data_IF_818604634031
#
_entry.id   IF_818604634031
#
_cell.length_a   1.000
_cell.length_b   1.000
_cell.length_c   1.000
_cell.angle_alpha   90.00
_cell.angle_beta   90.00
_cell.angle_gamma   90.00
#
_symmetry.space_group_name_H-M   'P 1'
#
loop_
_entity.id
_entity.type
_entity.pdbx_description
1 polymer ?
#
# COMPACT_ATOMS: atom_id res chain seq x y z
N UNK A 1 -25.66 12.56 -13.21
CA UNK A 1 -25.87 10.90 -12.95
C UNK A 1 -24.95 10.59 -11.52
N UNK A 2 -25.28 10.08 -10.82
CA UNK A 2 -24.95 9.32 -9.37
C UNK A 2 -23.26 8.63 -9.98
N UNK A 3 -22.78 8.97 -9.26
CA UNK A 3 -21.21 8.53 -9.29
C UNK A 3 -20.92 7.08 -8.60
N UNK A 4 -20.56 6.29 -9.64
CA UNK A 4 -20.02 5.06 -9.25
C UNK A 4 -19.42 4.54 -8.55
N UNK A 5 -19.72 3.86 -7.60
CA UNK A 5 -19.04 3.50 -6.25
C UNK A 5 -17.79 1.88 -6.61
N UNK A 6 -17.04 2.35 -5.99
CA UNK A 6 -16.49 0.92 -5.80
C UNK A 6 -16.26 -0.07 -4.65
N UNK A 7 -16.92 -0.55 -4.45
CA UNK A 7 -16.58 -1.49 -3.35
C UNK A 7 -16.01 -2.54 -3.04
N UNK A 8 -15.37 -2.78 -2.35
CA UNK A 8 -14.16 -4.04 -2.27
C UNK A 8 -13.51 -4.22 -0.87
N UNK A 9 -13.01 -5.49 0.02
CA UNK A 9 -12.03 -5.16 0.08
C UNK A 9 -10.61 -5.36 0.44
N UNK A 10 -9.17 -4.77 1.36
CA UNK A 10 -8.11 -5.05 1.50
C UNK A 10 -8.29 -5.59 2.44
N UNK A 11 -6.98 -6.44 2.44
CA UNK A 11 -7.12 -7.78 3.70
C UNK A 11 -8.63 -7.91 4.07
N UNK A 12 -8.61 -7.37 5.22
CA UNK A 12 -9.78 -7.71 5.97
C UNK A 12 -10.34 -6.70 6.05
N UNK A 13 -10.19 -5.40 5.48
CA UNK A 13 -11.15 -3.97 5.82
C UNK A 13 -11.65 -4.07 4.64
N UNK A 14 -13.43 -3.14 4.87
CA UNK A 14 -14.49 -2.93 4.18
C UNK A 14 -13.69 -1.41 3.15
N UNK A 15 -13.61 -1.29 1.74
CA UNK A 15 -13.20 -0.38 1.51
C UNK A 15 -14.71 0.40 0.60
N UNK A 16 -15.08 0.98 0.41
CA UNK A 16 -15.92 2.01 -0.34
C UNK A 16 -15.36 2.88 -0.69
N UNK A 17 -15.10 3.64 -1.88
CA UNK A 17 -15.27 5.10 -2.66
C UNK A 17 -15.83 4.84 -4.21
N UNK A 18 -15.89 6.20 -4.46
CA UNK A 18 -15.98 6.94 -5.89
C UNK A 18 -15.19 6.38 -6.67
N UNK A 19 -15.69 5.22 -8.14
CA UNK A 19 -14.17 4.56 -9.21
C UNK A 19 -13.23 5.96 -9.64
N UNK A 20 -13.74 7.44 -9.51
CA UNK A 20 -12.84 8.49 -10.10
C UNK A 20 -12.09 8.38 -9.52
N UNK A 21 -12.28 8.26 -7.96
CA UNK A 21 -10.86 8.13 -7.28
C UNK A 21 -9.69 7.29 -7.21
N UNK A 22 -10.67 5.84 -7.89
CA UNK A 22 -9.49 4.45 -7.32
C UNK A 22 -9.11 4.58 -8.58
N UNK A 23 -8.13 4.39 -9.14
CA UNK A 23 -7.09 4.51 -10.31
C UNK A 23 -6.45 2.71 -10.28
N UNK A 24 -6.61 2.41 -11.87
CA UNK A 24 -5.90 1.27 -12.16
C UNK A 24 -4.97 0.42 -11.85
N UNK A 25 -4.16 0.97 -11.16
CA UNK A 25 -2.67 0.92 -10.54
C UNK A 25 -3.08 0.36 -9.02
N UNK A 26 -3.68 1.39 -8.22
CA UNK A 26 -4.48 1.88 -7.07
C UNK A 26 -5.47 0.05 -6.61
N UNK A 27 -6.04 -0.21 -7.62
CA UNK A 27 -6.85 -1.22 -7.87
C UNK A 27 -6.02 -2.86 -7.83
N UNK A 28 -4.93 -2.79 -8.51
CA UNK A 28 -3.95 -3.74 -8.36
C UNK A 28 -3.35 -3.59 -6.82
N UNK A 29 -2.95 -2.62 -6.53
CA UNK A 29 -2.60 -2.52 -5.02
C UNK A 29 -4.01 -3.05 -4.04
N UNK A 30 -5.00 -2.51 -3.94
CA UNK A 30 -6.28 -3.03 -3.26
C UNK A 30 -5.95 -4.19 -3.41
N UNK A 31 -6.69 -4.81 -4.93
CA UNK A 31 -6.96 -6.53 -5.03
C UNK A 31 -5.71 -7.09 -4.15
N UNK A 32 -4.42 -6.65 -4.43
CA UNK A 32 -2.89 -7.52 -3.77
C UNK A 32 -3.26 -7.38 -2.71
N UNK A 33 -4.05 -6.09 -1.76
CA UNK A 33 -3.49 -6.42 -0.45
C UNK A 33 -2.13 -5.00 0.06
N UNK A 34 -1.63 -5.13 -1.42
CA UNK A 34 -0.26 -4.38 -1.13
C UNK A 34 -0.68 -2.63 -1.11
N UNK A 35 -1.83 -2.10 -0.82
CA UNK A 35 -2.01 -0.36 -0.72
C UNK A 35 -1.62 -0.32 0.29
N UNK A 36 -0.80 0.83 0.50
CA UNK A 36 -0.10 1.48 1.78
C UNK A 36 0.32 0.61 2.27
N UNK A 37 0.83 -0.57 1.60
CA UNK A 37 1.49 -1.37 2.29
C UNK A 37 3.05 -1.00 3.42
N UNK A 38 3.95 -0.69 2.81
CA UNK A 38 5.20 -0.21 3.68
C UNK A 38 4.51 0.82 4.66
N UNK A 39 3.63 1.39 4.65
CA UNK A 39 2.88 2.62 6.26
C UNK A 39 2.23 1.57 7.24
N UNK A 40 1.24 0.89 6.61
CA UNK A 40 0.54 -0.57 7.34
C UNK A 40 1.71 -1.22 7.66
N UNK A 41 2.52 -2.05 7.21
CA UNK A 41 3.85 -2.55 7.82
C UNK A 41 4.30 -1.89 9.09
N UNK A 42 5.03 -1.04 8.92
CA UNK A 42 5.49 -0.19 9.78
C UNK A 42 4.92 0.14 10.94
N UNK A 43 3.48 0.43 10.79
CA UNK A 43 2.58 0.53 11.75
C UNK A 43 2.31 -0.18 12.66
N UNK A 44 2.06 -1.93 12.11
CA UNK A 44 1.75 -2.98 12.54
C UNK A 44 2.92 -3.52 13.60
N UNK A 45 3.87 -2.77 13.27
CA UNK A 45 5.67 -3.08 14.12
C UNK A 45 5.92 -2.07 15.02
N UNK A 46 4.88 -1.22 15.03
CA UNK A 46 5.46 0.11 15.71
C UNK A 46 5.10 0.53 16.57
N UNK A 47 3.33 0.60 16.11
CA UNK A 47 1.67 1.02 17.09
C UNK A 47 2.01 -0.19 18.13
N UNK A 48 1.86 0.13 19.26
CA UNK A 48 1.75 -0.44 20.56
C UNK A 48 0.23 0.10 21.35
N UNK A 49 -0.22 -0.83 22.22
CA UNK A 49 -1.29 -0.22 23.10
C UNK A 49 -1.45 0.54 23.65
N UNK A 50 -2.04 2.00 23.57
CA UNK A 50 -2.43 3.00 24.56
C UNK A 50 -1.65 4.16 23.73
N UNK A 51 -0.83 3.59 22.70
CA UNK A 51 -0.86 5.31 21.30
C UNK A 51 -1.78 6.35 21.68
N UNK A 52 -1.32 7.08 20.84
CA UNK A 52 -2.11 8.49 19.80
C UNK A 52 -1.28 8.26 18.70
N UNK A 53 -1.80 8.43 17.64
CA UNK A 53 -1.80 8.28 16.20
C UNK A 53 -1.99 9.55 15.57
N UNK A 54 -0.70 10.56 15.11
CA UNK A 54 -2.02 11.20 14.40
C UNK A 54 -1.32 10.57 12.94
N UNK A 55 -2.35 10.81 11.80
CA UNK A 55 -2.24 10.49 10.67
C UNK A 55 -2.70 11.39 9.57
N UNK A 56 -1.25 11.90 8.82
CA UNK A 56 -1.68 12.91 7.93
C UNK A 56 -1.56 11.98 6.47
N UNK A 57 -2.68 12.52 5.48
CA UNK A 57 -3.58 11.90 4.11
C UNK A 57 -3.51 10.52 4.68
N UNK A 58 -5.26 10.32 5.10
CA UNK A 58 -5.90 9.39 4.78
C UNK A 58 -6.51 8.55 3.59
N UNK A 59 -6.50 8.86 2.88
CA UNK A 59 -6.91 8.60 1.78
C UNK A 59 -7.79 8.47 1.31
N UNK A 60 -8.05 6.95 1.26
CA UNK A 60 -9.15 5.99 1.32
C UNK A 60 -9.54 5.39 2.44
N UNK A 61 -8.42 5.68 3.83
CA UNK A 61 -8.87 5.21 4.81
C UNK A 61 -8.61 3.95 5.86
N UNK A 62 -8.12 3.36 4.63
CA UNK A 62 -7.21 1.76 4.83
C UNK A 62 -5.92 1.73 5.89
N UNK A 63 -5.23 3.09 6.04
CA UNK A 63 -3.83 2.74 6.64
C UNK A 63 -4.53 2.93 8.28
N UNK A 64 -5.45 4.18 8.47
CA UNK A 64 -6.46 4.53 9.13
C UNK A 64 -6.63 2.97 10.32
N UNK A 65 -7.65 2.58 9.43
CA UNK A 65 -8.36 1.44 9.66
C UNK A 65 -7.11 -0.01 10.10
N UNK A 66 -6.41 0.08 9.44
CA UNK A 66 -5.21 -1.31 10.09
C UNK A 66 -4.60 -0.72 11.05
N UNK A 67 -4.34 0.75 11.39
CA UNK A 67 -3.66 1.06 12.82
C UNK A 67 -4.75 0.61 13.42
N UNK A 68 -5.79 1.29 13.60
CA UNK A 68 -6.92 1.56 14.60
C UNK A 68 -7.16 -0.41 15.10
N UNK A 69 -7.34 -1.29 13.96
CA UNK A 69 -7.95 -2.42 13.87
C UNK A 69 -6.57 -3.31 14.46
N UNK A 70 -5.39 -2.82 14.51
CA UNK A 70 -4.01 -3.65 15.41
C UNK A 70 -4.53 -3.62 16.80
N UNK A 71 -3.36 -5.13 17.32
CA UNK A 71 -3.97 -5.43 18.72
C UNK A 71 -3.94 -4.31 19.46
N UNK A 72 -3.53 -2.82 19.33
CA UNK A 72 -2.94 -2.06 19.96
C UNK A 72 -4.26 -1.34 20.52
N UNK A 73 -5.59 -1.05 20.10
CA UNK A 73 -6.50 -0.61 19.72
C UNK A 73 -5.78 1.15 20.04
N UNK A 74 -4.75 1.72 19.37
CA UNK A 74 -4.55 2.58 19.29
C UNK A 74 -5.90 4.33 18.95
N UNK A 75 -5.00 5.43 19.92
CA UNK A 75 -6.30 6.40 19.22
C UNK A 75 -6.04 7.01 18.07
N UNK A 76 -6.35 7.07 17.01
CA UNK A 76 -6.29 7.86 15.71
C UNK A 76 -6.92 8.49 15.22
N UNK A 77 -6.12 9.69 15.13
CA UNK A 77 -6.81 11.00 14.24
C UNK A 77 -5.57 11.50 13.11
N UNK A 78 -7.15 11.04 12.05
CA UNK A 78 -6.85 10.66 10.73
C UNK A 78 -7.09 12.01 9.82
N UNK A 79 -6.30 12.58 9.37
CA UNK A 79 -6.52 14.42 8.44
C UNK A 79 -6.62 13.90 7.03
N UNK A 80 -7.45 14.52 6.73
CA UNK A 80 -7.41 14.23 5.03
C UNK A 80 -7.63 15.46 4.48
N UNK A 81 -6.74 16.38 3.52
CA UNK A 81 -7.04 17.65 3.01
C UNK A 81 -8.18 17.50 1.46
N UNK A 82 -7.97 16.63 0.70
CA UNK A 82 -8.74 16.40 -0.47
C UNK A 82 -10.39 16.04 0.09
N UNK A 83 -11.09 16.75 -0.25
CA UNK A 83 -13.05 17.02 0.03
C UNK A 83 -13.28 15.70 -0.40
N UNK A 84 -13.23 15.18 -1.54
CA UNK A 84 -13.16 14.28 -2.36
C UNK A 84 -12.84 12.27 -1.26
N UNK A 85 -11.43 12.45 -1.27
CA UNK A 85 -11.02 11.24 -0.31
C UNK A 85 -11.44 11.34 1.30
N UNK A 86 -11.88 12.61 1.92
CA UNK A 86 -11.97 12.79 3.11
C UNK A 86 -13.70 12.31 2.94
N UNK A 87 -14.36 11.93 1.89
CA UNK A 87 -15.66 11.39 2.26
C UNK A 87 -15.90 10.24 1.66
N UNK A 88 -15.01 9.27 1.11
CA UNK A 88 -14.39 8.21 0.83
C UNK A 88 -13.59 7.64 2.26
N UNK A 89 -12.96 7.82 2.65
CA UNK A 89 -12.39 7.68 3.95
C UNK A 89 -13.26 7.26 4.78
N UNK A 90 -14.23 8.39 5.25
CA UNK A 90 -15.29 8.46 5.69
C UNK A 90 -16.35 7.26 5.46
N UNK A 91 -16.89 6.88 4.39
CA UNK A 91 -17.53 6.18 4.69
C UNK A 91 -16.75 4.70 4.17
N UNK A 92 -15.58 4.64 4.20
CA UNK A 92 -14.60 3.34 4.35
C UNK A 92 -14.60 3.17 5.80
N UNK A 93 -13.81 3.84 6.93
CA UNK A 93 -14.04 4.14 8.37
C UNK A 93 -15.40 3.17 9.09
N UNK A 94 -16.84 3.51 8.30
CA UNK A 94 -17.78 3.67 8.82
C UNK A 94 -18.29 1.90 8.82
N UNK A 95 -17.80 1.70 7.30
CA UNK A 95 -17.66 0.04 7.12
C UNK A 95 -16.65 -0.99 8.19
N UNK A 96 -15.55 -0.44 8.33
CA UNK A 96 -15.17 -1.09 9.67
C UNK A 96 -15.15 -0.66 10.51
N UNK A 97 -15.98 -0.15 10.96
CA UNK A 97 -16.93 -0.07 13.18
C UNK A 97 -15.43 0.27 13.75
N UNK A 98 -14.71 0.81 13.59
CA UNK A 98 -13.35 1.32 14.21
C UNK A 98 -13.81 2.56 15.44
N UNK A 99 -14.24 2.51 17.00
CA UNK A 99 -14.37 3.01 17.83
C UNK A 99 -13.11 4.46 18.08
N UNK A 100 -12.15 4.23 17.76
CA UNK A 100 -10.84 5.18 18.42
C UNK A 100 -10.26 5.78 16.78
N UNK A 101 -10.62 5.90 15.74
CA UNK A 101 -10.80 6.76 14.68
C UNK A 101 -11.15 8.12 14.44
N UNK A 102 -10.48 9.28 15.10
CA UNK A 102 -11.59 10.54 14.65
C UNK A 102 -10.88 10.92 12.80
N UNK A 103 -11.96 11.25 11.85
CA UNK A 103 -11.63 11.58 10.86
C UNK A 103 -11.70 13.03 10.40
N UNK A 104 -10.58 13.90 10.60
CA UNK A 104 -11.01 14.97 10.32
C UNK A 104 -10.73 16.06 8.74
N UNK A 105 -11.13 16.89 8.06
CA UNK A 105 -10.72 17.61 6.84
C UNK A 105 -10.36 18.64 6.89
N UNK A 106 -8.76 18.54 6.55
CA UNK A 106 -8.33 20.09 6.27
C UNK A 106 -6.62 19.31 5.77
N UNK A 107 -5.95 20.37 5.80
CA UNK A 107 -4.30 20.23 5.43
C UNK A 107 -3.72 21.19 6.21
N UNK A 108 -2.58 19.89 6.86
CA UNK A 108 -1.86 20.05 7.84
C UNK A 108 -0.19 20.88 7.15
N UNK A 109 -0.10 21.95 8.37
CA UNK A 109 0.99 22.43 7.80
C UNK A 109 1.75 22.76 9.67
N UNK A 110 3.05 22.85 9.48
CA UNK A 110 3.71 23.76 10.78
C UNK A 110 3.22 25.60 10.59
N UNK A 111 3.55 26.02 11.96
CA UNK A 111 3.35 27.66 11.99
C UNK A 111 3.82 28.02 10.91
N UNK A 112 5.20 27.99 10.96
CA UNK A 112 6.01 28.32 9.65
C UNK A 112 5.63 28.36 8.41
N UNK A 113 5.02 27.03 7.88
CA UNK A 113 4.76 26.85 6.90
C UNK A 113 3.07 27.49 6.78
N UNK A 114 2.61 27.64 7.55
CA UNK A 114 1.33 28.80 7.21
C UNK A 114 1.88 30.15 6.91
N UNK A 115 2.67 30.80 7.67
CA UNK A 115 2.83 31.41 7.54
C UNK A 115 3.43 32.12 6.19
N UNK A 116 4.32 30.89 5.76
CA UNK A 116 4.76 31.12 4.08
C UNK A 116 3.52 31.22 3.22
N UNK A 117 2.70 30.24 3.62
CA UNK A 117 1.57 29.58 2.28
C UNK A 117 0.22 29.74 3.56
N UNK A 118 -0.68 30.79 3.71
CA UNK A 118 -1.65 31.12 4.72
C UNK A 118 -3.11 30.66 3.82
N UNK A 119 -3.36 30.51 2.75
CA UNK A 119 -3.91 29.66 1.55
C UNK A 119 -3.82 29.03 0.96
N UNK A 120 -2.99 27.65 1.28
CA UNK A 120 -2.63 26.68 0.51
C UNK A 120 -3.56 25.70 -0.54
N UNK A 121 -3.42 25.56 -1.96
CA UNK A 121 -4.46 25.45 -2.82
C UNK A 121 -3.81 23.74 -2.90
N UNK A 122 -4.72 22.97 -3.09
CA UNK A 122 -3.95 21.57 -3.59
C UNK A 122 -5.06 21.54 -4.94
N UNK A 123 -4.16 21.46 -6.10
CA UNK A 123 -4.69 21.05 -7.62
C UNK A 123 -4.73 19.39 -7.61
N UNK A 124 -6.00 19.72 -8.28
CA UNK A 124 -6.61 18.30 -8.92
C UNK A 124 -5.71 18.28 -9.95
N UNK A 125 -4.73 17.42 -9.91
CA UNK A 125 -3.86 16.33 -11.37
C UNK A 125 -5.11 15.88 -12.37
N UNK A 126 -5.13 16.00 -13.87
CA UNK A 126 -6.12 15.37 -14.13
C UNK A 126 -6.12 13.73 -14.34
N UNK A 127 -4.56 13.29 -14.15
CA UNK A 127 -3.90 11.93 -14.03
C UNK A 127 -3.47 11.61 -12.44
N UNK A 128 -4.02 12.32 -11.37
CA UNK A 128 -3.65 12.05 -9.96
C UNK A 128 -4.56 12.51 -9.01
N UNK A 129 -5.85 11.33 -8.64
CA UNK A 129 -6.88 11.88 -7.64
C UNK A 129 -6.49 10.89 -5.96
N UNK A 130 -5.45 10.72 -6.00
CA UNK A 130 -4.83 9.52 -5.30
C UNK A 130 -3.62 9.39 -5.20
N UNK A 131 -2.90 9.93 -4.24
CA UNK A 131 -1.10 9.27 -3.80
C UNK A 131 0.04 10.24 -4.83
N UNK A 132 -0.50 11.02 -5.82
CA UNK A 132 0.29 11.74 -6.78
C UNK A 132 0.45 13.11 -6.79
N UNK A 133 -0.92 13.81 -7.22
CA UNK A 133 -1.58 15.05 -7.14
C UNK A 133 -1.79 15.77 -6.63
N UNK A 134 -2.05 15.77 -5.00
CA UNK A 134 -2.07 16.96 -4.13
C UNK A 134 -0.75 17.63 -4.26
N UNK A 135 -0.09 18.20 -5.06
CA UNK A 135 0.53 19.13 -5.05
C UNK A 135 0.14 20.76 -4.34
N UNK A 136 0.93 20.82 -3.36
CA UNK A 136 0.88 22.57 -2.71
C UNK A 136 1.39 23.03 -3.35
N UNK A 137 2.25 22.96 -4.54
CA UNK A 137 2.88 23.83 -5.69
C UNK A 137 3.04 23.34 -6.75
N UNK A 138 2.52 23.62 -7.83
CA UNK A 138 3.00 23.42 -9.71
C UNK A 138 1.99 22.28 -10.08
N UNK A 139 0.64 21.86 -9.70
CA UNK A 139 0.00 21.54 -10.55
C UNK A 139 -0.95 22.07 -11.80
N UNK A 140 -0.75 22.05 -12.91
CA UNK A 140 -1.64 22.11 -14.58
C UNK A 140 -3.11 21.90 -14.45
N UNK A 141 -3.50 21.09 -14.02
CA UNK A 141 -4.69 20.84 -13.38
C UNK A 141 -6.53 21.58 -13.38
N UNK A 142 -7.16 21.82 -14.41
CA UNK A 142 -8.16 22.99 -14.23
C UNK A 142 -8.89 22.96 -13.06
N UNK A 143 -9.04 22.59 -12.09
CA UNK A 143 -9.80 22.23 -10.76
C UNK A 143 -8.67 22.40 -9.78
N UNK A 144 -9.40 23.50 -8.59
CA UNK A 144 -8.49 23.47 -7.83
C UNK A 144 -9.17 23.24 -6.27
N UNK A 145 -8.85 23.34 -5.06
CA UNK A 145 -10.01 23.39 -3.54
C UNK A 145 -8.70 23.86 -2.87
N UNK A 146 -9.05 24.34 -1.82
CA UNK A 146 -8.89 25.39 -0.43
C UNK A 146 -9.44 24.76 0.70
N UNK A 147 -8.40 23.54 1.24
CA UNK A 147 -8.92 22.61 2.46
C UNK A 147 -8.42 23.58 3.48
N UNK A 148 -9.40 23.58 4.52
CA UNK A 148 -8.98 24.42 6.11
C UNK A 148 -7.71 23.65 6.01
N UNK A 149 -6.71 24.68 6.75
CA UNK A 149 -5.67 24.72 7.31
C UNK A 149 -5.52 24.73 8.82
N UNK A 150 -5.08 23.33 9.37
CA UNK A 150 -4.60 22.69 10.81
C UNK A 150 -3.30 22.88 11.12
N UNK A 151 -3.13 23.50 12.33
CA UNK A 151 -1.75 23.72 12.34
C UNK A 151 -0.99 22.33 13.48
N UNK A 152 0.15 21.51 12.96
CA UNK A 152 0.37 20.53 13.46
C UNK A 152 0.60 21.12 14.56
N UNK A 153 1.04 21.88 14.91
CA UNK A 153 1.67 22.62 16.58
C UNK A 153 0.56 22.49 17.60
N UNK A 154 -0.75 22.86 16.86
CA UNK A 154 -1.95 22.49 17.73
C UNK A 154 -2.24 21.31 17.58
N UNK A 155 -2.69 20.40 16.46
CA UNK A 155 -2.84 19.43 16.47
C UNK A 155 -1.65 18.41 17.94
N UNK A 156 -0.70 18.17 18.00
CA UNK A 156 0.49 18.35 18.73
C UNK A 156 -0.24 18.47 20.54
N UNK A 157 -0.52 19.58 20.58
CA UNK A 157 -0.98 19.68 22.11
C UNK A 157 -2.30 19.70 22.30
N UNK A 158 -3.34 19.34 21.20
CA UNK A 158 -4.14 18.84 21.63
C UNK A 158 -4.85 17.43 21.88
N UNK A 159 -3.62 16.63 21.40
CA UNK A 159 -3.72 15.40 20.79
C UNK A 159 -2.45 14.48 21.65
N UNK A 160 -1.25 15.06 22.08
CA UNK A 160 -0.15 14.53 22.85
C UNK A 160 -0.46 13.20 22.15
N UNK A 161 0.24 13.48 20.77
CA UNK A 161 0.89 11.60 19.53
C UNK A 161 2.02 11.44 20.35
N UNK A 162 2.28 10.23 20.20
CA UNK A 162 3.33 8.69 20.70
C UNK A 162 3.73 8.84 19.20
N UNK A 163 2.81 8.82 18.11
CA UNK A 163 3.31 7.79 16.71
C UNK A 163 2.78 9.33 15.52
N UNK A 164 3.69 9.29 14.58
CA UNK A 164 3.09 9.92 13.74
C UNK A 164 3.36 9.56 12.66
N UNK A 165 2.00 9.33 11.67
CA UNK A 165 2.50 8.52 10.05
C UNK A 165 1.61 9.74 9.03
N UNK A 166 2.53 9.69 7.98
CA UNK A 166 3.02 10.84 7.30
C UNK A 166 2.75 10.32 5.91
N UNK A 167 2.18 11.01 5.03
CA UNK A 167 1.89 10.77 3.73
C UNK A 167 0.84 11.23 2.74
N UNK A 168 1.66 12.51 2.97
CA UNK A 168 1.04 14.18 2.36
C UNK A 168 1.86 14.68 1.29
N UNK A 169 2.23 13.92 -0.08
CA UNK A 169 2.28 13.82 -1.58
C UNK A 169 3.31 15.62 -1.55
N UNK A 170 4.06 15.66 -0.64
CA UNK A 170 5.01 17.03 -0.71
C UNK A 170 4.76 17.76 0.20
N UNK A 171 4.08 17.58 0.82
CA UNK A 171 3.51 18.70 2.01
C UNK A 171 5.22 18.34 3.25
N UNK A 172 5.77 16.59 3.13
CA UNK A 172 6.57 17.03 4.55
C UNK A 172 7.88 18.07 4.42
N UNK A 173 8.22 18.43 3.39
CA UNK A 173 9.07 19.93 3.45
C UNK A 173 8.22 20.71 4.23
N UNK A 174 7.77 21.04 4.61
CA UNK A 174 6.77 22.48 5.31
C UNK A 174 6.51 21.96 6.67
N UNK A 175 6.06 20.59 7.15
CA UNK A 175 5.39 20.05 8.40
C UNK A 175 6.02 20.34 9.68
N UNK A 176 7.38 19.76 9.79
CA UNK A 176 7.83 20.42 10.92
C UNK A 176 8.74 21.16 11.66
N UNK A 177 8.86 22.39 10.42
CA UNK A 177 9.58 23.35 10.91
C UNK A 177 8.97 24.29 12.22
N UNK A 178 10.02 23.94 13.16
CA UNK A 178 9.91 24.45 14.26
C UNK A 178 8.45 24.26 15.29
N UNK A 179 8.56 22.65 15.07
CA UNK A 179 7.43 22.09 15.63
C UNK A 179 7.78 20.82 16.96
N UNK A 180 7.19 21.31 18.09
CA UNK A 180 7.80 20.29 19.06
C UNK A 180 7.52 18.90 18.62
N UNK A 181 7.98 18.52 18.55
CA UNK A 181 8.15 16.70 18.93
C UNK A 181 8.51 15.60 20.01
N UNK A 182 8.93 16.83 20.83
CA UNK A 182 9.45 16.00 22.46
C UNK A 182 8.52 14.27 22.89
N UNK A 183 7.06 14.59 22.84
CA UNK A 183 6.31 13.73 23.10
C UNK A 183 6.13 12.60 22.29
N UNK A 184 6.49 12.48 20.58
CA UNK A 184 6.48 11.49 19.75
C UNK A 184 7.91 10.65 19.75
N UNK A 185 7.59 9.43 19.91
CA UNK A 185 8.39 8.90 20.41
C UNK A 185 8.57 7.80 18.66
N UNK A 186 8.05 7.69 17.59
CA UNK A 186 7.83 7.29 16.46
C UNK A 186 7.27 8.16 15.35
N UNK A 187 8.20 8.44 13.83
CA UNK A 187 7.95 8.63 12.85
C UNK A 187 7.63 8.01 11.61
N UNK A 188 6.23 7.42 11.05
CA UNK A 188 6.68 6.64 9.55
C UNK A 188 6.27 7.43 8.46
N UNK A 189 7.43 7.77 8.00
CA UNK A 189 6.98 9.26 6.78
C UNK A 189 7.37 8.59 5.31
N UNK A 190 6.05 8.42 4.70
CA UNK A 190 6.73 8.40 3.04
C UNK A 190 7.63 10.18 2.33
N UNK A 191 8.16 9.55 1.34
CA UNK A 191 9.39 10.85 1.47
C UNK A 191 9.09 11.27 -0.45
N UNK A 192 8.10 10.62 -0.55
CA UNK A 192 7.76 11.28 -2.23
C UNK A 192 9.17 11.57 -3.16
N UNK A 193 9.79 10.77 -2.86
CA UNK A 193 11.14 11.88 -3.72
C UNK A 193 11.02 12.11 -5.40
N UNK A 194 10.05 11.68 -6.24
CA UNK A 194 9.53 11.97 -7.08
C UNK A 194 9.16 13.63 -6.88
N UNK A 195 8.96 13.93 -5.99
CA UNK A 195 8.06 15.22 -5.93
C UNK A 195 8.80 16.17 -4.87
N UNK A 196 9.82 16.04 -3.99
CA UNK A 196 10.47 16.62 -3.04
C UNK A 196 12.21 16.36 -3.85
N UNK A 197 12.18 15.73 -4.57
CA UNK A 197 13.83 15.32 -4.83
C UNK A 197 14.43 14.75 -3.42
N UNK A 198 15.36 14.52 -4.40
CA UNK A 198 16.22 13.82 -2.75
C UNK A 198 17.09 14.76 -1.90
N UNK A 199 17.63 16.39 -2.34
CA UNK A 199 17.42 17.18 -1.66
C UNK A 199 16.42 17.85 -0.57
N UNK A 200 14.95 17.82 -1.04
CA UNK A 200 13.42 17.96 -0.04
C UNK A 200 13.37 16.70 0.72
N UNK A 201 13.95 15.17 0.52
CA UNK A 201 14.20 14.18 1.28
C UNK A 201 14.76 14.68 2.32
N UNK A 202 15.82 14.74 2.25
CA UNK A 202 17.13 15.02 2.98
C UNK A 202 17.17 15.93 4.11
N UNK A 203 15.94 17.38 3.78
CA UNK A 203 15.36 18.21 4.58
C UNK A 203 14.94 17.68 5.56
N UNK A 204 13.89 16.97 4.99
CA UNK A 204 13.05 16.26 6.24
C UNK A 204 13.40 15.17 6.93
N UNK A 205 14.50 14.56 6.54
CA UNK A 205 15.16 13.79 7.46
C UNK A 205 16.18 14.39 8.69
N UNK A 206 16.32 15.25 8.21
CA UNK A 206 17.62 16.11 8.95
C UNK A 206 16.33 17.07 10.09
N UNK A 207 15.69 17.26 9.89
CA UNK A 207 14.68 18.37 10.38
C UNK A 207 14.29 17.06 11.82
N UNK A 208 13.88 15.68 11.23
CA UNK A 208 13.72 14.94 12.30
C UNK A 208 14.79 14.05 12.83
N UNK A 209 16.14 14.43 12.45
CA UNK A 209 17.10 14.16 13.40
C UNK A 209 17.68 15.24 14.24
N UNK A 210 17.40 16.29 14.11
CA UNK A 210 17.48 17.25 14.56
C UNK A 210 16.56 17.82 15.82
N UNK A 211 15.00 17.06 15.18
CA UNK A 211 14.02 17.17 16.72
C UNK A 211 14.36 15.71 17.80
N UNK A 212 15.47 14.81 17.82
CA UNK A 212 16.32 13.54 18.44
C UNK A 212 15.43 12.77 18.17
N UNK A 213 14.88 12.24 16.62
CA UNK A 213 14.60 10.76 16.40
C UNK A 213 16.05 10.37 15.18
N UNK A 214 15.92 8.90 15.18
CA UNK A 214 17.07 8.61 14.63
C UNK A 214 16.16 7.40 13.30
N UNK A 215 16.82 7.44 12.46
CA UNK A 215 16.12 7.02 11.09
C UNK A 215 16.69 5.55 11.31
N UNK A 216 15.71 4.48 11.45
CA UNK A 216 15.67 3.41 11.26
C UNK A 216 15.92 2.27 9.80
N UNK A 217 17.32 2.10 9.37
CA UNK A 217 17.37 1.76 7.92
C UNK A 217 16.95 0.15 7.59
N UNK A 218 16.65 -0.22 8.66
CA UNK A 218 16.07 -1.34 8.62
C UNK A 218 14.39 -1.88 8.18
N UNK A 219 13.98 -0.89 8.94
CA UNK A 219 12.87 -0.50 8.73
C UNK A 219 12.20 0.73 7.57
N UNK A 220 13.00 0.36 6.40
CA UNK A 220 13.01 1.35 5.15
C UNK A 220 12.58 1.05 3.78
N UNK A 221 11.17 1.43 3.48
CA UNK A 221 10.29 0.09 2.46
C UNK A 221 9.96 1.20 1.46
N UNK A 222 10.35 0.32 0.32
CA UNK A 222 10.20 1.67 -0.75
C UNK A 222 10.81 3.20 -0.26
N UNK A 223 9.81 3.51 -0.64
CA UNK A 223 10.14 5.35 0.30
C UNK A 223 10.12 5.97 1.48
N UNK A 224 9.54 5.17 1.97
CA UNK A 224 8.90 4.96 3.62
C UNK A 224 9.54 4.63 4.48
N UNK A 225 10.37 5.62 5.47
CA UNK A 225 10.84 5.48 6.50
C UNK A 225 10.38 5.25 7.74
N UNK A 226 11.35 4.88 8.68
CA UNK A 226 10.95 4.68 10.17
C UNK A 226 11.92 5.58 11.06
N UNK A 227 11.58 6.46 12.03
CA UNK A 227 12.11 7.05 12.78
C UNK A 227 12.05 7.02 14.36
N UNK A 228 13.01 6.66 14.94
CA UNK A 228 12.17 6.42 16.62
C UNK A 228 13.50 7.28 17.05
N UNK A 229 12.39 7.69 18.65
CA UNK A 229 13.40 8.55 19.10
C UNK A 229 14.71 7.97 19.99
N UNK A 230 15.84 8.32 19.71
CA UNK A 230 17.05 7.94 20.76
C UNK A 230 17.50 8.81 21.99
N UNK A 231 17.65 8.42 23.15
CA UNK A 231 18.08 8.85 24.22
C UNK A 231 19.65 9.48 23.73
N UNK A 232 20.09 10.30 23.07
CA UNK A 232 21.30 10.91 22.73
C UNK A 232 21.77 10.91 20.73
N UNK A 233 21.90 12.11 20.57
CA UNK A 233 22.31 12.15 19.29
C UNK A 233 23.60 11.97 18.99
N UNK A 234 23.80 10.42 18.26
CA UNK A 234 24.58 10.26 16.93
C UNK A 234 24.04 9.61 15.98
N UNK A 235 23.22 10.31 15.35
CA UNK A 235 23.97 10.25 13.65
C UNK A 235 23.98 11.02 12.58
N UNK A 236 25.40 11.18 12.97
CA UNK A 236 25.99 12.36 12.03
C UNK A 236 25.83 11.54 10.20
N UNK A 237 25.17 12.13 9.58
CA UNK A 237 24.76 11.78 8.28
C UNK A 237 25.99 11.63 7.05
N UNK A 238 27.41 11.83 7.43
CA UNK A 238 27.95 11.53 6.20
C UNK A 238 28.19 9.93 5.83
N UNK A 239 28.14 8.79 6.21
CA UNK A 239 27.93 7.39 5.81
C UNK A 239 26.42 7.16 5.69
N UNK A 240 25.47 7.70 6.68
CA UNK A 240 24.04 6.97 6.56
C UNK A 240 23.31 8.05 5.31
N UNK A 241 23.86 9.30 4.89
CA UNK A 241 23.16 9.83 3.67
C UNK A 241 23.34 9.43 2.67
N UNK A 242 24.39 8.91 2.35
CA UNK A 242 25.14 8.41 1.24
C UNK A 242 24.08 6.83 1.30
N UNK A 243 23.63 6.59 2.10
CA UNK A 243 22.82 5.06 2.36
C UNK A 243 21.41 5.64 1.93
N UNK A 244 21.04 6.78 2.87
CA UNK A 244 19.96 7.00 2.00
C UNK A 244 19.19 7.72 0.76
N UNK A 245 20.71 8.45 0.57
CA UNK A 245 20.55 8.79 -1.33
C UNK A 245 20.00 7.31 -1.90
N UNK A 246 20.84 6.12 -1.39
CA UNK A 246 20.79 4.66 -2.64
C UNK A 246 19.80 4.08 -2.12
N UNK A 247 18.73 4.44 -1.27
CA UNK A 247 17.77 3.93 -0.85
C UNK A 247 16.29 4.93 -2.14
N UNK A 248 16.57 6.27 -1.90
CA UNK A 248 16.00 6.92 -2.66
C UNK A 248 16.09 6.84 -4.08
N UNK A 249 17.03 6.72 -4.66
CA UNK A 249 17.39 6.29 -6.09
C UNK A 249 16.99 5.32 -6.50
N UNK A 250 17.58 4.18 -5.29
CA UNK A 250 17.06 2.82 -5.93
C UNK A 250 14.96 2.75 -6.36
N UNK A 251 14.62 3.57 -5.34
CA UNK A 251 12.99 3.49 -5.83
C UNK A 251 12.69 4.34 -6.99
N UNK A 252 13.01 5.41 -7.30
CA UNK A 252 13.08 6.14 -8.46
C UNK A 252 13.62 5.54 -9.59
N UNK A 253 14.69 4.35 -9.35
CA UNK A 253 15.18 3.88 -10.65
C UNK A 253 14.39 3.10 -11.77
N UNK A 254 14.82 3.75 -13.18
CA UNK A 254 13.85 2.56 -13.86
C UNK A 254 14.13 1.19 -14.02
N UNK A 255 13.36 0.45 -14.15
CA UNK A 255 13.32 -1.14 -14.30
C UNK A 255 14.55 -1.87 -14.69
N UNK A 256 14.86 -1.32 -15.37
CA UNK A 256 16.42 -1.73 -16.35
C UNK A 256 17.76 -1.01 -15.60
N UNK A 257 17.85 -0.50 -14.66
CA UNK A 257 18.64 -0.01 -14.17
C UNK A 257 18.71 -0.19 -12.12
N UNK A 258 17.37 -0.31 -12.05
CA UNK A 258 17.25 -0.93 -10.57
C UNK A 258 18.47 -1.98 -10.12
N UNK A 259 18.37 -2.80 -10.58
CA UNK A 259 19.59 -4.22 -9.96
C UNK A 259 20.63 -3.43 -9.42
N UNK A 260 21.22 -2.27 -9.78
CA UNK A 260 22.72 -1.78 -9.67
C UNK A 260 22.57 -1.38 -8.77
N UNK A 261 21.47 -0.38 -8.07
CA UNK A 261 20.92 0.26 -7.22
C UNK A 261 20.53 -0.10 -5.94
N UNK A 262 19.91 -1.04 -6.45
CA UNK A 262 19.48 -1.99 -5.19
C UNK A 262 21.00 -2.97 -4.60
N UNK A 263 21.63 -3.25 -5.22
CA UNK A 263 23.02 -4.17 -4.86
C UNK A 263 24.14 -3.34 -4.40
N UNK A 264 24.02 -2.01 -4.44
CA UNK A 264 24.83 -1.34 -3.84
C UNK A 264 23.58 -0.67 -2.21
N UNK A 265 22.40 -0.44 -2.33
CA UNK A 265 22.18 -0.11 -1.00
C UNK A 265 21.36 -1.76 -0.07
N UNK A 266 21.52 -2.65 -0.89
CA UNK A 266 21.45 -3.70 0.10
C UNK A 266 23.27 -4.09 0.59
N UNK A 267 23.95 -3.45 -0.48
CA UNK A 267 25.59 -3.48 0.36
C UNK A 267 26.07 -2.92 1.60
N UNK A 268 25.12 -1.74 1.32
CA UNK A 268 25.04 -0.71 2.70
C UNK A 268 24.04 -1.18 3.69
N UNK A 269 23.16 -1.78 3.74
CA UNK A 269 22.25 -2.32 4.61
C UNK A 269 21.83 -3.58 4.06
N UNK A 270 22.45 -5.07 4.73
CA UNK A 270 22.26 -6.16 4.39
C UNK A 270 21.16 -6.92 5.46
N UNK A 271 20.17 -6.14 6.37
CA UNK A 271 19.36 -6.42 7.35
C UNK A 271 18.55 -5.68 6.89
N UNK A 272 18.37 -4.72 6.03
CA UNK A 272 16.85 -4.14 5.30
C UNK A 272 16.14 -5.68 4.43
N UNK A 273 14.47 -5.81 5.47
CA UNK A 273 13.95 -6.54 5.02
C UNK A 273 13.43 -6.54 3.08
N UNK A 274 13.10 -5.38 3.29
CA UNK A 274 12.62 -4.82 2.12
C UNK A 274 14.06 -5.54 0.88
N UNK A 275 14.87 -4.85 1.01
CA UNK A 275 16.16 -5.08 0.20
C UNK A 275 16.63 -6.66 0.18
N UNK A 276 16.60 -7.73 0.79
CA UNK A 276 16.90 -8.38 1.02
C UNK A 276 15.82 -9.23 0.62
N UNK A 277 14.14 -9.28 0.20
CA UNK A 277 13.07 -10.00 -0.27
C UNK A 277 13.66 -9.64 -1.48
N UNK A 278 14.16 -8.64 -2.29
CA UNK A 278 13.46 -7.86 -3.85
C UNK A 278 15.02 -8.75 -4.23
N UNK A 279 16.47 -8.54 -3.20
CA UNK A 279 17.26 -9.33 -3.99
C UNK A 279 16.87 -10.91 -3.77
N UNK A 280 16.28 -11.75 -2.73
CA UNK A 280 15.53 -13.23 -2.93
C UNK A 280 14.53 -13.00 -3.95
N UNK A 281 13.88 -12.45 -4.44
CA UNK A 281 13.19 -12.77 -5.78
C UNK A 281 13.46 -12.69 -7.09
N UNK A 282 14.76 -11.92 -7.59
CA UNK A 282 15.86 -11.67 -8.38
C UNK A 282 16.56 -12.83 -8.70
N UNK A 283 17.22 -13.39 -6.92
CA UNK A 283 18.49 -14.45 -7.29
C UNK A 283 17.41 -15.99 -7.08
N UNK A 284 16.45 -16.13 -7.53
CA UNK A 284 15.58 -17.20 -6.91
C UNK A 284 15.62 -17.68 -8.01
N UNK A 285 16.15 -19.14 -8.41
CA UNK A 285 16.36 -20.20 -9.04
C UNK A 285 15.55 -21.48 -8.58
N UNK A 286 15.06 -21.85 -9.98
CA UNK A 286 14.06 -23.00 -9.32
C UNK A 286 14.40 -24.04 -8.78
N UNK A 287 15.92 -24.11 -8.35
CA UNK A 287 16.36 -25.34 -7.62
C UNK A 287 16.89 -24.74 -6.31
N UNK A 288 16.24 -23.89 -6.15
CA UNK A 288 16.38 -23.34 -4.36
C UNK A 288 15.30 -23.80 -3.86
N UNK A 289 15.33 -24.23 -2.53
CA UNK A 289 14.52 -24.50 -1.81
C UNK A 289 13.16 -24.07 -1.51
N UNK A 290 12.36 -24.19 -1.48
CA UNK A 290 10.78 -22.83 -1.46
C UNK A 290 10.85 -23.01 0.22
N UNK A 291 11.18 -23.76 1.24
CA UNK A 291 11.45 -22.99 2.85
C UNK A 291 12.44 -21.86 3.04
N UNK A 292 13.06 -21.64 1.96
CA UNK A 292 14.44 -20.62 2.40
C UNK A 292 13.36 -19.91 2.34
N UNK A 293 12.26 -19.01 1.51
CA UNK A 293 11.55 -18.37 0.74
C UNK A 293 10.07 -17.98 1.91
N UNK A 294 10.19 -18.95 2.16
CA UNK A 294 8.97 -19.23 3.56
C UNK A 294 9.86 -18.56 4.82
N UNK A 295 10.78 -19.16 4.73
CA UNK A 295 11.61 -19.10 6.31
C UNK A 295 11.77 -17.04 6.22
N UNK A 296 12.05 -16.40 5.32
CA UNK A 296 12.21 -15.02 4.81
C UNK A 296 10.61 -14.53 4.99
N UNK A 297 9.90 -15.53 4.06
CA UNK A 297 8.32 -14.50 4.55
C UNK A 297 7.84 -14.27 5.81
N UNK A 298 7.95 -16.04 6.56
CA UNK A 298 7.01 -15.67 7.92
C UNK A 298 7.29 -14.90 8.65
N UNK A 299 8.81 -14.22 8.70
CA UNK A 299 9.28 -13.63 10.18
C UNK A 299 9.23 -12.56 9.49
N UNK A 300 8.66 -11.68 8.63
CA UNK A 300 8.85 -10.57 7.79
C UNK A 300 7.37 -9.60 7.60
N UNK A 301 7.07 -8.72 7.64
CA UNK A 301 5.92 -7.59 7.55
C UNK A 301 5.64 -7.56 6.13
N UNK A 302 6.72 -8.18 4.65
CA UNK A 302 6.73 -8.32 3.99
C UNK A 302 5.57 -9.57 2.94
N UNK A 303 5.78 -10.66 4.34
CA UNK A 303 5.45 -11.75 4.08
C UNK A 303 3.81 -12.02 2.72
N UNK A 304 3.26 -11.45 2.85
CA UNK A 304 2.20 -11.66 1.73
C UNK A 304 1.76 -10.87 0.62
N UNK A 305 2.30 -9.58 0.69
CA UNK A 305 2.95 -9.11 -1.15
C UNK A 305 4.22 -10.21 -1.67
N UNK A 306 4.95 -10.53 -0.63
CA UNK A 306 6.34 -11.58 -0.87
C UNK A 306 5.56 -13.48 -1.66
N UNK A 307 4.99 -13.48 -0.89
CA UNK A 307 4.62 -14.91 -1.02
C UNK A 307 3.22 -14.97 -2.63
N UNK A 308 2.65 -13.83 -2.97
CA UNK A 308 1.77 -13.62 -3.84
C UNK A 308 2.45 -13.33 -5.40
N UNK A 309 3.72 -13.26 -5.04
CA UNK A 309 4.46 -12.49 -6.23
C UNK A 309 5.46 -13.94 -6.37
N UNK A 310 5.80 -14.43 -5.61
CA UNK A 310 6.47 -15.75 -5.71
C UNK A 310 5.79 -16.87 -5.88
N UNK A 311 4.72 -17.09 -5.17
CA UNK A 311 3.35 -18.18 -5.93
C UNK A 311 3.24 -17.89 -7.55
N UNK A 312 2.91 -16.34 -7.94
CA UNK A 312 3.29 -16.12 -9.32
C UNK A 312 4.07 -16.24 -10.17
N UNK A 313 4.97 -16.17 -10.05
CA UNK A 313 6.12 -16.21 -10.69
C UNK A 313 6.80 -17.98 -10.71
N UNK A 314 6.40 -18.70 -9.38
CA UNK A 314 6.78 -19.84 -9.46
C UNK A 314 5.54 -20.90 -11.01
N UNK A 315 4.08 -19.90 -10.84
CA UNK A 315 3.32 -20.62 -11.51
C UNK A 315 3.38 -20.37 -13.60
N UNK A 316 4.62 -19.24 -13.43
CA UNK A 316 4.88 -18.70 -14.70
C UNK A 316 6.04 -19.78 -15.10
N UNK A 317 6.79 -20.09 -14.38
CA UNK A 317 7.81 -20.83 -14.44
C UNK A 317 7.61 -22.65 -14.40
N UNK A 318 6.33 -22.78 -14.24
CA UNK A 318 5.25 -24.40 -14.24
C UNK A 318 6.34 -24.79 -12.81
N UNK A 319 7.05 -24.17 -11.80
CA UNK A 319 7.50 -24.73 -10.31
C UNK A 319 6.34 -25.28 -9.87
N UNK A 320 5.23 -25.86 -9.97
CA UNK A 320 4.10 -26.00 -9.29
C UNK A 320 4.27 -26.31 -7.70
N UNK A 321 5.32 -27.41 -7.46
CA UNK A 321 5.72 -27.60 -6.28
C UNK A 321 5.87 -26.45 -5.00
N UNK A 322 6.82 -25.49 -5.94
CA UNK A 322 7.46 -24.14 -4.89
C UNK A 322 5.62 -23.32 -4.60
N UNK A 323 5.09 -23.47 -5.94
CA UNK A 323 3.79 -22.59 -5.73
C UNK A 323 2.77 -23.25 -4.75
N UNK A 324 2.69 -24.53 -4.34
CA UNK A 324 2.35 -25.12 -3.60
C UNK A 324 2.44 -24.71 -2.32
N UNK A 325 3.80 -25.24 -1.69
CA UNK A 325 4.55 -24.40 -0.84
C UNK A 325 4.24 -23.31 -0.18
N UNK A 326 4.41 -22.42 -0.85
CA UNK A 326 4.15 -20.65 -0.80
C UNK A 326 2.53 -20.78 -0.79
N UNK A 327 1.42 -21.20 -1.29
CA UNK A 327 0.29 -21.17 -1.15
C UNK A 327 -0.33 -21.53 0.25
N UNK A 328 0.04 -22.60 0.72
CA UNK A 328 0.23 -23.44 1.95
C UNK A 328 0.53 -22.69 3.36
N UNK A 329 1.47 -21.75 3.00
CA UNK A 329 2.02 -20.88 4.15
C UNK A 329 1.04 -19.75 4.29
N UNK A 330 -0.36 -19.19 3.82
CA UNK A 330 -1.12 -18.41 4.33
C UNK A 330 -2.33 -19.50 4.99
N UNK A 331 -2.14 -19.02 6.03
CA UNK A 331 -3.04 -19.33 6.57
C UNK A 331 -4.79 -19.21 6.34
N UNK A 332 -5.85 -20.35 5.95
CA UNK A 332 -6.78 -19.66 5.83
C UNK A 332 -8.15 -19.05 6.69
N UNK A 333 -7.61 -18.60 7.46
CA UNK A 333 -8.16 -17.07 7.91
C UNK A 333 -7.86 -15.81 7.58
N UNK A 334 -6.57 -15.84 7.02
CA UNK A 334 -5.87 -14.91 6.48
C UNK A 334 -5.98 -14.50 5.29
N UNK A 335 -6.68 -15.53 4.25
CA UNK A 335 -6.39 -15.34 2.69
C UNK A 335 -7.08 -14.46 1.99
N UNK A 336 -6.94 -13.66 1.26
CA UNK A 336 -7.63 -12.72 0.81
C UNK A 336 -8.38 -13.17 -0.47
N UNK A 337 -8.89 -12.94 -1.37
CA UNK A 337 -9.19 -13.04 -2.65
C UNK A 337 -8.53 -13.47 -3.45
N UNK A 338 -7.52 -12.63 -3.47
CA UNK A 338 -6.36 -12.44 -4.16
C UNK A 338 -5.19 -13.90 -4.25
N UNK A 339 -5.44 -14.29 -2.78
CA UNK A 339 -4.78 -15.85 -2.24
C UNK A 339 -5.47 -16.68 -3.18
N UNK A 340 -6.89 -16.74 -3.04
CA UNK A 340 -7.90 -17.54 -2.72
C UNK A 340 -7.53 -17.87 -4.39
N UNK A 341 -7.68 -16.84 -5.58
CA UNK A 341 -7.33 -16.84 -7.02
C UNK A 341 -5.90 -17.55 -7.31
N UNK A 342 -4.97 -17.13 -6.87
CA UNK A 342 -3.73 -17.73 -7.05
C UNK A 342 -3.81 -19.15 -6.49
N UNK A 343 -4.32 -19.79 -5.13
CA UNK A 343 -4.33 -21.09 -4.80
C UNK A 343 -5.14 -21.93 -5.66
N UNK A 344 -6.30 -21.26 -6.61
CA UNK A 344 -7.09 -22.16 -7.34
C UNK A 344 -6.45 -22.21 -8.86
N UNK A 345 -5.49 -21.33 -8.85
CA UNK A 345 -4.63 -21.64 -10.14
C UNK A 345 -3.41 -22.57 -10.19
N UNK A 346 -2.70 -22.58 -8.90
CA UNK A 346 -2.28 -23.70 -8.34
C UNK A 346 -2.87 -25.21 -8.67
N UNK A 347 -4.23 -25.42 -8.06
CA UNK A 347 -4.73 -26.19 -8.06
C UNK A 347 -4.88 -26.95 -9.25
N UNK A 348 -5.63 -25.71 -10.44
CA UNK A 348 -5.06 -26.04 -11.63
C UNK A 348 -4.47 -27.06 -11.93
N UNK A 349 -3.25 -26.48 -11.76
CA UNK A 349 -2.06 -26.78 -12.11
C UNK A 349 -2.04 -28.43 -12.12
N UNK A 350 -2.13 -28.40 -10.77
CA UNK A 350 -2.01 -29.80 -10.16
C UNK A 350 -3.35 -31.12 -10.92
N UNK A 351 -4.01 -30.13 -11.83
CA UNK A 351 -5.10 -31.19 -12.37
C UNK A 351 -6.59 -31.27 -11.52
N UNK A 352 -6.19 -30.77 -10.14
CA UNK A 352 -7.55 -29.85 -9.34
C UNK A 352 -8.41 -29.33 -9.57
N UNK A 353 -9.11 -29.56 -10.93
CA UNK A 353 -10.32 -28.64 -11.25
C UNK A 353 -11.33 -28.36 -10.44
N UNK A 354 -12.26 -29.49 -9.92
CA UNK A 354 -13.11 -29.46 -9.16
C UNK A 354 -13.01 -28.77 -7.69
N UNK A 355 -11.89 -28.66 -6.81
CA UNK A 355 -11.14 -27.70 -6.19
C UNK A 355 -10.81 -26.74 -6.46
N UNK A 356 -10.62 -26.44 -7.39
CA UNK A 356 -10.14 -24.95 -7.86
C UNK A 356 -11.01 -24.13 -8.56
N UNK A 357 -12.01 -24.92 -8.99
CA UNK A 357 -13.39 -23.97 -8.89
C UNK A 357 -14.44 -23.67 -7.56
N UNK A 358 -13.89 -24.65 -6.79
CA UNK A 358 -14.78 -24.08 -5.51
C UNK A 358 -13.80 -23.28 -4.95
N UNK A 359 -12.54 -23.09 -4.74
CA UNK A 359 -11.90 -22.12 -4.79
C UNK A 359 -11.88 -20.83 -5.36
N UNK A 360 -12.19 -20.47 -6.22
CA UNK A 360 -12.14 -19.19 -6.97
C UNK A 360 -13.74 -18.63 -7.30
N UNK A 361 -14.09 -19.41 -6.51
CA UNK A 361 -15.81 -18.88 -6.03
C UNK A 361 -15.60 -18.19 -5.26
N UNK A 362 -14.48 -18.48 -4.18
CA UNK A 362 -14.16 -17.38 -2.79
C UNK A 362 -13.43 -16.42 -3.35
N UNK A 363 -12.64 -16.32 -4.38
CA UNK A 363 -11.77 -15.04 -5.22
C UNK A 363 -12.30 -14.41 -5.47
N UNK A 364 -13.63 -14.66 -6.84
CA UNK A 364 -14.85 -13.67 -6.73
C UNK A 364 -15.53 -13.26 -5.89
N UNK A 365 -16.02 -14.10 -4.94
CA UNK A 365 -16.56 -13.26 -3.67
C UNK A 365 -16.03 -12.05 -2.94
N UNK A 366 -14.53 -12.65 -2.24
CA UNK A 366 -13.77 -11.89 -1.58
C UNK A 366 -12.89 -10.29 -2.11
N UNK A 367 -12.82 -10.60 -3.71
CA UNK A 367 -12.62 -9.78 -4.46
C UNK A 367 -13.70 -9.36 -5.91
N UNK A 368 -14.54 -9.10 -5.83
CA UNK A 368 -15.49 -8.86 -7.11
C UNK A 368 -14.85 -8.02 -8.45
N UNK A 369 -14.28 -7.03 -8.09
CA UNK A 369 -13.71 -6.07 -8.92
C UNK A 369 -12.48 -6.54 -10.06
N UNK A 370 -12.01 -8.11 -9.65
CA UNK A 370 -10.93 -8.79 -10.48
C UNK A 370 -11.48 -9.63 -11.24
N UNK A 371 -11.48 -9.48 -12.45
CA UNK A 371 -11.59 -9.42 -13.66
C UNK A 371 -11.34 -10.79 -14.25
N UNK A 372 -10.03 -11.44 -13.65
CA UNK A 372 -9.12 -12.78 -14.12
C UNK A 372 -9.61 -13.88 -12.99
N UNK A 373 -10.41 -13.35 -12.03
CA UNK A 373 -10.77 -14.06 -10.91
C UNK A 373 -12.12 -14.78 -11.83
N UNK A 374 -12.82 -13.61 -12.49
CA UNK A 374 -14.06 -14.18 -12.90
C UNK A 374 -13.96 -15.07 -14.25
N UNK A 375 -12.89 -14.65 -14.73
CA UNK A 375 -12.73 -15.56 -16.53
C UNK A 375 -12.24 -17.35 -15.99
N UNK A 376 -11.47 -17.45 -14.78
CA UNK A 376 -10.56 -18.04 -14.69
C UNK A 376 -12.14 -19.27 -13.99
N UNK A 377 -13.10 -18.12 -13.26
CA UNK A 377 -14.24 -19.09 -13.00
C UNK A 377 -14.38 -19.62 -14.30
N UNK A 378 -15.05 -18.83 -15.16
CA UNK A 378 -16.22 -19.11 -16.46
C UNK A 378 -15.33 -20.26 -17.38
N UNK A 379 -13.87 -20.45 -17.37
CA UNK A 379 -13.40 -21.68 -18.16
C UNK A 379 -13.41 -22.85 -17.34
N UNK A 380 -13.42 -22.65 -15.96
CA UNK A 380 -13.53 -23.52 -14.80
C UNK A 380 -14.98 -23.98 -15.04
N UNK A 381 -15.90 -23.09 -15.06
CA UNK A 381 -17.33 -23.83 -15.02
C UNK A 381 -17.99 -24.46 -16.33
N UNK A 382 -17.06 -24.06 -17.30
CA UNK A 382 -17.17 -24.94 -19.02
C UNK A 382 -16.63 -25.86 -18.52
N UNK A 383 -15.60 -25.84 -18.25
CA UNK A 383 -15.31 -27.53 -18.20
C UNK A 383 -15.74 -28.38 -17.39
N UNK A 384 -16.88 -27.95 -16.65
CA UNK A 384 -17.68 -28.96 -15.72
C UNK A 384 -19.25 -29.15 -16.37
N UNK A 385 -19.51 -28.16 -17.79
CA UNK A 385 -20.50 -28.87 -18.11
C UNK A 385 -21.35 -27.45 -18.09
N UNK A 386 -21.12 -26.67 -17.04
CA UNK A 386 -22.23 -25.69 -16.10
C UNK A 386 -21.93 -24.35 -17.37
N UNK A 387 -22.40 -24.31 -18.55
CA UNK A 387 -22.14 -23.15 -19.51
C UNK A 387 -23.09 -21.79 -18.83
N UNK A 388 -24.33 -22.00 -18.15
CA UNK A 388 -24.52 -20.83 -17.54
C UNK A 388 -23.80 -20.31 -16.92
N UNK A 389 -23.10 -20.72 -15.72
CA UNK A 389 -22.21 -19.98 -14.67
C UNK A 389 -20.65 -19.55 -15.56
N UNK A 390 -20.71 -20.21 -16.59
CA UNK A 390 -19.53 -19.80 -17.54
C UNK A 390 -20.01 -18.32 -18.14
N UNK A 391 -20.66 -18.36 -18.69
CA UNK A 391 -21.74 -17.28 -19.40
C UNK A 391 -21.64 -16.44 -18.33
N UNK A 392 -22.42 -16.27 -17.22
CA UNK A 392 -22.08 -15.36 -16.74
C UNK A 392 -20.92 -14.73 -16.06
N UNK A 393 -19.71 -15.73 -15.54
CA UNK A 393 -18.33 -15.14 -15.18
C UNK A 393 -17.47 -14.46 -16.28
N UNK A 394 -18.00 -14.69 -17.26
CA UNK A 394 -17.18 -14.09 -18.92
C UNK A 394 -17.84 -12.48 -18.65
N UNK A 395 -19.03 -12.12 -18.96
CA UNK A 395 -19.71 -11.30 -18.86
C UNK A 395 -19.48 -10.40 -17.21
N UNK A 396 -18.86 -11.30 -16.20
CA UNK A 396 -18.23 -10.32 -15.51
C UNK A 396 -16.86 -9.83 -15.20
N UNK A 397 -16.32 -11.03 -16.19
CA UNK A 397 -15.02 -10.53 -16.81
C UNK A 397 -14.26 -9.25 -17.02
N UNK A 398 -15.30 -9.18 -18.08
CA UNK A 398 -15.44 -8.12 -19.46
C UNK A 398 -15.96 -6.83 -18.31
N UNK A 399 -16.98 -6.75 -17.19
CA UNK A 399 -17.28 -5.76 -16.43
C UNK A 399 -16.75 -5.34 -15.30
N UNK A 400 -15.63 -6.06 -14.84
CA UNK A 400 -15.30 -6.28 -13.83
C UNK A 400 -14.71 -4.71 -13.72
N UNK A 401 -14.49 -4.10 -12.67
CA UNK A 401 -13.81 -2.83 -12.39
C UNK A 401 -12.06 -3.23 -12.86
N UNK A 402 -11.68 -4.03 -12.91
CA UNK A 402 -10.11 -4.47 -13.46
C UNK A 402 -10.25 -5.33 -14.02
N UNK A 403 -11.10 -4.82 -15.33
CA UNK A 403 -11.36 -6.30 -16.54
C UNK A 403 -9.75 -7.31 -16.86
N UNK A 404 -10.49 -8.27 -17.22
CA UNK A 404 -9.40 -9.18 -17.80
C UNK A 404 -8.92 -8.99 -18.82
N UNK A 405 -7.76 -9.07 -19.20
CA UNK A 405 -7.20 -8.85 -20.56
C UNK A 405 -8.35 -9.03 -21.63
N UNK A 406 -8.16 -7.98 -22.88
CA UNK A 406 -9.10 -7.95 -23.88
C UNK A 406 -9.25 -9.05 -24.67
N UNK A 407 -8.37 -9.81 -25.18
CA UNK A 407 -7.67 -10.82 -26.08
C UNK A 407 -8.46 -12.22 -24.82
N UNK A 408 -7.42 -12.35 -23.37
CA UNK A 408 -8.53 -13.76 -22.88
C UNK A 408 -9.73 -14.00 -22.66
N UNK A 409 -10.36 -12.77 -22.96
CA UNK A 409 -12.06 -12.19 -22.47
C UNK A 409 -12.59 -12.84 -24.19
N UNK A 410 -11.68 -12.47 -25.59
CA UNK A 410 -12.49 -12.68 -26.61
C UNK A 410 -12.34 -14.26 -26.77
N UNK A 411 -11.04 -14.69 -26.34
CA UNK A 411 -10.89 -16.26 -26.60
C UNK A 411 -11.64 -16.99 -25.81
N UNK A 412 -12.10 -16.45 -24.54
CA UNK A 412 -12.95 -17.05 -23.62
C UNK A 412 -14.22 -17.28 -24.41
N UNK A 413 -14.98 -16.33 -25.05
CA UNK A 413 -16.26 -16.20 -25.47
C UNK A 413 -16.18 -17.04 -26.45
N UNK A 414 -15.27 -16.96 -27.41
CA UNK A 414 -15.10 -17.87 -28.55
C UNK A 414 -14.96 -19.47 -28.04
N UNK A 415 -14.77 -19.17 -26.78
CA UNK A 415 -14.43 -21.31 -26.60
C UNK A 415 -15.61 -21.30 -25.99
N UNK A 416 -16.53 -20.85 -24.90
CA UNK A 416 -17.32 -20.65 -24.35
C UNK A 416 -19.05 -20.80 -24.98
N UNK A 417 -19.09 -20.48 -26.53
CA UNK A 417 -20.06 -20.12 -27.48
C UNK A 417 -20.90 -19.23 -26.66
N UNK A 418 -20.16 -17.99 -26.97
CA UNK A 418 -21.12 -16.58 -26.19
C UNK A 418 -20.58 -15.67 -27.72
N UNK A 419 -20.19 -16.00 -28.77
CA UNK A 419 -19.90 -15.05 -29.65
C UNK A 419 -21.33 -15.51 -30.67
#
# INVERSE_FOLDING_TARGET
MTEEMLETTVDRYHLRAPKSLVKPYHLMALATGSYEWPERALAREHVAAGDTVLDFGAGLGIVASDIADSEAKAKVYSIEPAHASYLAARDTLALNRSDTIELRHGLVQSRAGAARNPDPVLYKDDENYLGHGQSIATGSGAESEHPPVMLLDDLIAETAPTVLNIDIEGGEADIFEGVDLSGVRTVIVEFHPDILGIDGCRAVADTLIAAGLALDFDAFYHTTGLFQRAPGSTLALPEDRAAFDRLLEYAMAPDNVRPRFRKAAYAAHPHNLYLRYRNFLRDWTDGEAPQAVVRTCRNSPFAALARSTATNIALERQNIAAARILCDTVSPRQRTGFDHFLNARVLLAEGQQEQALGVVRRACTGFPAFGPAHLLRGYLAAASGDMAQAKQAVDSASRAYVPAPEEDIRTARAEIGLD
#
